data_IF_623564367768
#
_entry.id   IF_623564367768
#
_cell.length_a   1.000
_cell.length_b   1.000
_cell.length_c   1.000
_cell.angle_alpha   90.00
_cell.angle_beta   90.00
_cell.angle_gamma   90.00
#
_symmetry.space_group_name_H-M   'P 1'
#
loop_
_entity.id
_entity.type
_entity.pdbx_description
1 polymer ?
#
# COMPACT_ATOMS: atom_id res chain seq x y z
N UNK A 1 -8.21 17.48 10.64
CA UNK A 1 -8.12 15.85 10.17
C UNK A 1 -7.17 15.52 9.12
N UNK A 2 -6.06 14.30 9.88
CA UNK A 2 -5.00 14.01 9.22
C UNK A 2 -5.78 13.57 8.08
N UNK A 3 -4.91 13.80 6.48
CA UNK A 3 -4.94 12.80 5.32
C UNK A 3 -3.45 12.48 5.19
N UNK A 4 -3.41 11.15 4.71
CA UNK A 4 -2.70 10.61 4.97
C UNK A 4 -2.17 9.84 3.06
N UNK A 5 -0.80 10.16 2.91
CA UNK A 5 -0.88 9.58 0.92
C UNK A 5 -0.20 7.92 1.52
N UNK A 6 -0.31 7.61 0.51
CA UNK A 6 0.56 5.79 0.97
C UNK A 6 0.64 5.12 -0.34
N UNK A 7 1.78 4.93 -0.72
CA UNK A 7 1.96 3.82 -1.83
C UNK A 7 2.47 2.75 -1.82
N UNK A 8 1.51 1.51 -2.45
CA UNK A 8 1.97 -0.01 -2.12
C UNK A 8 2.92 -0.19 -3.51
N UNK A 9 3.87 -0.25 -3.05
CA UNK A 9 4.87 -0.54 -4.18
C UNK A 9 6.37 -1.37 -3.67
N UNK A 10 6.24 -2.27 -3.85
CA UNK A 10 7.48 -3.41 -3.75
C UNK A 10 8.46 -3.32 -4.17
N UNK A 11 8.44 -2.43 -5.23
CA UNK A 11 9.95 -1.74 -6.42
C UNK A 11 10.77 -0.93 -5.80
N UNK A 12 9.72 0.11 -4.58
CA UNK A 12 10.96 0.80 -3.54
C UNK A 12 11.25 0.14 -2.50
N UNK A 13 10.78 -0.74 -2.40
CA UNK A 13 10.90 -1.61 -1.24
C UNK A 13 11.96 -2.85 -0.94
N UNK A 14 12.30 -3.21 -2.33
CA UNK A 14 13.07 -4.14 -2.98
C UNK A 14 14.55 -4.31 -3.02
N UNK A 15 15.12 -2.43 -2.70
CA UNK A 15 16.37 -1.77 -2.15
C UNK A 15 16.74 -2.54 -0.91
N UNK A 16 15.72 -3.00 0.17
CA UNK A 16 15.79 -3.44 2.15
C UNK A 16 15.60 -4.72 1.34
N UNK A 17 14.99 -5.67 0.71
CA UNK A 17 14.10 -6.81 1.49
C UNK A 17 14.87 -7.63 0.13
N UNK A 18 14.98 -8.88 0.04
CA UNK A 18 15.73 -10.02 -0.63
C UNK A 18 13.79 -10.26 -1.87
N UNK A 19 14.51 -11.02 -2.78
CA UNK A 19 13.23 -11.13 -3.71
C UNK A 19 12.90 -12.17 -3.17
N UNK A 20 11.42 -12.40 -2.99
CA UNK A 20 10.86 -13.26 -2.32
C UNK A 20 10.46 -12.80 -0.83
N UNK A 21 10.90 -12.01 0.09
CA UNK A 21 10.41 -11.70 0.77
C UNK A 21 9.21 -10.69 1.01
N UNK A 22 8.00 -10.72 -0.33
CA UNK A 22 7.25 -9.85 -0.17
C UNK A 22 6.05 -10.10 0.86
N UNK A 23 5.87 -11.41 1.59
CA UNK A 23 5.06 -11.70 2.45
C UNK A 23 5.28 -10.98 3.55
N UNK A 24 6.69 -10.50 4.28
CA UNK A 24 6.70 -10.08 5.37
C UNK A 24 6.33 -8.41 5.29
N UNK A 25 6.77 -7.72 3.81
CA UNK A 25 5.81 -6.54 3.81
C UNK A 25 4.21 -6.75 3.64
N UNK A 26 3.70 -7.35 3.47
CA UNK A 26 2.65 -7.76 3.42
C UNK A 26 1.83 -7.72 4.88
N UNK A 27 2.73 -8.69 5.51
CA UNK A 27 2.28 -9.24 7.36
C UNK A 27 2.91 -7.95 8.21
N UNK A 28 3.75 -7.32 8.54
CA UNK A 28 4.88 -6.75 9.12
C UNK A 28 4.62 -5.01 8.58
N UNK A 29 4.42 -4.88 7.69
CA UNK A 29 4.42 -3.03 6.83
C UNK A 29 2.72 -3.02 6.57
N UNK A 30 2.11 -3.76 5.66
CA UNK A 30 0.90 -3.43 5.22
C UNK A 30 -0.07 -3.17 5.74
N UNK A 31 -0.43 -4.46 6.56
CA UNK A 31 -1.79 -4.90 6.77
C UNK A 31 -1.48 -4.28 8.38
N UNK A 32 -0.56 -4.15 9.20
CA UNK A 32 -0.47 -3.36 10.51
C UNK A 32 -1.03 -1.39 10.00
N UNK A 33 -0.40 -1.51 8.73
CA UNK A 33 -0.83 0.27 8.66
C UNK A 33 -2.04 0.63 8.26
N UNK A 34 -2.73 -0.47 7.47
CA UNK A 34 -4.25 -0.60 7.32
C UNK A 34 -4.90 -0.67 8.43
N UNK A 35 -4.93 -1.68 9.15
CA UNK A 35 -5.80 -1.72 10.78
C UNK A 35 -5.36 -0.41 11.36
N UNK A 36 -3.92 0.25 11.62
CA UNK A 36 -3.90 1.58 12.49
C UNK A 36 -4.28 2.65 11.65
N UNK A 37 -4.41 2.88 10.71
CA UNK A 37 -5.28 3.96 10.01
C UNK A 37 -6.84 4.11 10.24
N UNK A 38 -7.81 2.77 10.29
CA UNK A 38 -9.05 2.22 10.48
C UNK A 38 -9.21 2.46 11.88
N UNK A 39 -8.50 1.87 12.83
CA UNK A 39 -8.50 2.31 14.48
C UNK A 39 -8.68 3.39 15.02
N UNK A 40 -7.81 4.70 14.11
CA UNK A 40 -7.92 5.82 14.42
C UNK A 40 -8.92 6.71 13.94
N UNK A 41 -9.62 5.77 12.79
CA UNK A 41 -10.55 6.88 11.68
C UNK A 41 -9.76 7.55 10.90
N UNK A 42 -8.37 7.16 10.61
CA UNK A 42 -7.33 8.78 9.58
C UNK A 42 -8.12 8.23 7.96
N UNK A 43 -8.60 9.22 7.46
CA UNK A 43 -8.60 9.63 5.89
C UNK A 43 -7.29 8.69 5.43
N UNK A 44 -7.04 8.00 4.01
CA UNK A 44 -6.19 7.90 3.52
C UNK A 44 -6.16 7.65 1.56
N UNK A 45 -5.10 8.53 1.16
CA UNK A 45 -5.13 8.38 -0.49
C UNK A 45 -3.84 7.46 -0.38
N UNK A 46 -4.59 6.18 -1.05
CA UNK A 46 -4.10 4.82 -1.36
C UNK A 46 -3.68 4.54 -2.85
N UNK A 47 -2.09 4.51 -3.22
CA UNK A 47 -1.97 4.01 -4.37
C UNK A 47 -1.26 2.68 -4.56
N UNK A 48 -1.69 2.08 -5.60
CA UNK A 48 -1.62 0.92 -5.69
C UNK A 48 -1.33 0.38 -7.34
N UNK A 49 -0.20 0.16 -7.37
CA UNK A 49 0.75 -1.20 -8.86
C UNK A 49 0.22 -2.09 -8.96
N UNK A 50 -0.49 -2.26 -10.12
CA UNK A 50 -1.16 -3.77 -10.75
C UNK A 50 0.02 -4.70 -10.16
N UNK A 51 1.54 -4.44 -10.45
CA UNK A 51 2.43 -5.56 -9.88
C UNK A 51 2.02 -5.97 -8.57
N UNK A 52 2.05 -4.78 -8.10
CA UNK A 52 1.87 -4.53 -6.32
C UNK A 52 0.53 -5.46 -5.73
N UNK A 53 -0.49 -5.60 -6.41
CA UNK A 53 -2.34 -5.70 -5.78
C UNK A 53 -1.59 -6.63 -6.37
N UNK A 54 -1.43 -7.64 -7.04
CA UNK A 54 -1.70 -9.31 -7.25
C UNK A 54 -0.83 -9.88 -6.55
N UNK A 55 0.70 -9.17 -6.27
CA UNK A 55 1.21 -10.01 -4.99
C UNK A 55 0.62 -9.82 -3.76
N UNK A 56 0.24 -9.03 -3.38
CA UNK A 56 -0.83 -8.56 -2.30
C UNK A 56 -2.04 -9.80 -2.56
N UNK A 57 -2.61 -10.03 -3.45
CA UNK A 57 -3.80 -10.69 -3.53
C UNK A 57 -3.47 -12.63 -3.85
N UNK A 58 -2.35 -12.78 -3.51
CA UNK A 58 -1.48 -14.04 -3.36
C UNK A 58 -0.91 -14.33 -1.77
N UNK A 59 -0.97 -13.67 -1.37
CA UNK A 59 -0.40 -13.49 0.27
C UNK A 59 -1.34 -13.03 0.91
N UNK A 60 -2.10 -12.26 1.06
CA UNK A 60 -3.60 -11.74 1.64
C UNK A 60 -4.64 -10.68 0.89
N UNK A 61 -5.48 -11.76 0.60
CA UNK A 61 -6.78 -11.29 -0.03
C UNK A 61 -8.01 -10.34 0.92
N UNK A 62 -7.38 -10.53 1.89
CA UNK A 62 -8.25 -9.85 2.94
C UNK A 62 -8.05 -8.51 2.61
N UNK A 63 -7.05 -8.33 3.02
CA UNK A 63 -6.01 -6.84 2.73
C UNK A 63 -6.71 -5.90 1.73
N UNK A 64 -7.16 -6.58 0.35
CA UNK A 64 -7.47 -6.02 -1.01
C UNK A 64 -8.91 -6.05 -0.82
N UNK A 65 -10.03 -6.82 -0.22
CA UNK A 65 -11.06 -7.07 0.67
C UNK A 65 -11.38 -5.21 1.69
N UNK A 66 -10.52 -5.74 2.05
CA UNK A 66 -10.70 -4.68 3.71
C UNK A 66 -10.53 -3.08 3.04
N UNK A 67 -9.44 -2.80 2.19
CA UNK A 67 -9.21 -1.52 1.30
C UNK A 67 -10.59 -1.16 0.50
N UNK A 68 -10.90 -2.15 -0.19
CA UNK A 68 -12.44 -2.09 -1.41
C UNK A 68 -13.47 -1.53 -0.07
N UNK A 69 -13.80 -2.24 0.43
CA UNK A 69 -14.92 -2.25 1.67
C UNK A 69 -15.16 -0.54 2.53
N UNK A 70 -13.66 -0.06 2.25
CA UNK A 70 -13.40 1.40 3.15
C UNK A 70 -13.21 2.51 1.60
N UNK A 71 -13.88 1.69 0.66
CA UNK A 71 -13.31 3.03 -0.13
C UNK A 71 -14.29 4.28 -0.06
N UNK A 72 -14.56 5.31 -0.88
CA UNK A 72 -15.00 6.69 -0.21
C UNK A 72 -15.52 7.16 0.98
N UNK A 73 -14.79 6.25 1.95
CA UNK A 73 -15.60 6.70 3.32
C UNK A 73 -14.31 6.99 3.88
N UNK A 74 -12.65 6.00 4.06
CA UNK A 74 -11.80 6.38 4.70
C UNK A 74 -10.47 6.43 3.68
N UNK A 75 -10.37 5.40 2.51
CA UNK A 75 -9.47 5.37 1.26
C UNK A 75 -9.93 5.95 -0.51
N UNK A 76 -9.16 6.63 -0.23
CA UNK A 76 -9.68 7.22 -1.58
C UNK A 76 -8.09 6.18 -2.83
N UNK A 77 -8.71 5.86 -4.13
CA UNK A 77 -8.00 5.21 -4.60
C UNK A 77 -7.00 6.59 -5.38
N UNK A 78 -5.47 6.92 -5.50
CA UNK A 78 -4.90 7.58 -6.17
C UNK A 78 -4.32 6.83 -7.55
N UNK A 79 -3.70 7.36 -8.57
CA UNK A 79 -3.40 7.19 -9.63
C UNK A 79 -1.89 7.48 -9.63
N UNK A 80 -0.97 6.55 -9.74
CA UNK A 80 0.62 6.44 -9.73
C UNK A 80 1.24 6.62 -10.58
N UNK A 81 1.71 7.38 -11.39
CA UNK A 81 2.20 7.21 -12.77
C UNK A 81 4.07 6.69 -12.53
N UNK A 82 4.66 5.90 -12.65
CA UNK A 82 5.95 5.42 -12.20
C UNK A 82 7.02 6.80 -13.55
N UNK A 83 7.31 7.97 -12.77
CA UNK A 83 8.10 8.59 -12.49
C UNK A 83 8.74 9.13 -11.60
N UNK A 84 9.37 8.20 -11.29
CA UNK A 84 10.98 8.68 -9.79
C UNK A 84 11.77 9.15 -11.17
N UNK A 85 11.69 10.77 -10.71
CA UNK A 85 12.76 11.30 -11.26
C UNK A 85 13.67 10.86 -10.27
N UNK A 86 14.50 10.71 -11.06
CA UNK A 86 15.85 10.46 -10.96
C UNK A 86 16.38 12.08 -10.35
N UNK A 87 16.16 12.23 -9.70
CA UNK A 87 16.99 13.30 -9.07
C UNK A 87 18.54 13.39 -9.14
N UNK A 88 19.06 13.50 -9.97
CA UNK A 88 20.49 13.32 -9.76
C UNK A 88 20.66 14.89 -9.11
N UNK A 89 21.66 14.36 -7.83
CA UNK A 89 22.66 15.22 -6.83
C UNK A 89 23.66 14.38 -6.85
#
# INVERSE_FOLDING_TARGET
>A
MINIAFAFNFNIQRCEIEVGGEDVIVQEGYLPLIRTLLDHGIKADLFLSGYSTNNILEIDTGLIETIKSNLGERFELGTYTYTLSLIHI
#
